data_IF_241090564207
#
_entry.id   IF_241090564207
#
_cell.length_a   1.000
_cell.length_b   1.000
_cell.length_c   1.000
_cell.angle_alpha   90.00
_cell.angle_beta   90.00
_cell.angle_gamma   90.00
#
_symmetry.space_group_name_H-M   'P 1'
#
loop_
_entity.id
_entity.type
_entity.pdbx_description
1 polymer ?
#
# COMPACT_ATOMS: atom_id res chain seq x y z
N UNK A 1 -16.64 7.11 -6.72
CA UNK A 1 -16.18 6.53 -7.84
C UNK A 1 -15.11 5.92 -7.73
N UNK A 2 -14.57 4.53 -7.43
CA UNK A 2 -13.47 3.87 -7.27
C UNK A 2 -12.19 4.38 -7.87
N UNK A 3 -11.14 5.04 -7.18
CA UNK A 3 -10.16 5.61 -7.84
C UNK A 3 -8.89 4.82 -8.16
N UNK A 4 -8.41 3.98 -6.64
CA UNK A 4 -7.67 3.31 -6.68
C UNK A 4 -8.09 2.03 -6.17
N UNK A 5 -7.99 0.83 -6.87
CA UNK A 5 -8.44 -0.42 -6.31
C UNK A 5 -6.92 -1.61 -6.06
N UNK A 6 -6.60 -1.82 -4.59
CA UNK A 6 -5.12 -2.58 -4.68
C UNK A 6 -6.13 -4.22 -4.58
N UNK A 7 -5.90 -5.35 -4.81
CA UNK A 7 -5.73 -6.57 -4.45
C UNK A 7 -4.58 -7.57 -4.19
N UNK A 8 -4.57 -8.29 -2.94
CA UNK A 8 -3.73 -9.35 -2.71
C UNK A 8 -2.03 -8.67 -3.12
N UNK A 9 -2.04 -7.90 -3.03
CA UNK A 9 -0.51 -7.01 -2.89
C UNK A 9 0.14 -7.96 -1.91
N UNK A 10 1.25 -8.58 -2.21
CA UNK A 10 2.34 -9.00 -1.10
C UNK A 10 3.52 -8.69 -2.47
N UNK A 11 4.45 -7.85 -1.18
CA UNK A 11 5.64 -7.33 -1.40
C UNK A 11 6.74 -7.97 -0.36
N UNK A 12 7.94 -8.07 -0.55
CA UNK A 12 8.84 -8.38 0.06
C UNK A 12 10.15 -7.60 -0.71
N UNK A 13 11.14 -7.20 0.60
CA UNK A 13 12.79 -7.02 0.66
C UNK A 13 13.39 -8.21 0.71
N UNK A 14 14.07 -9.24 -0.09
CA UNK A 14 15.11 -10.45 0.51
C UNK A 14 13.75 -11.16 1.12
N UNK A 15 14.33 -11.41 2.46
CA UNK A 15 13.29 -11.97 3.49
C UNK A 15 12.32 -11.32 4.13
N UNK A 16 12.76 -10.35 4.33
CA UNK A 16 11.75 -9.51 4.80
C UNK A 16 10.17 -9.49 4.33
N UNK A 17 9.52 -9.66 4.81
CA UNK A 17 7.65 -9.72 3.95
C UNK A 17 7.03 -8.01 4.23
N UNK A 18 7.05 -7.04 3.66
CA UNK A 18 6.46 -6.11 4.05
C UNK A 18 4.75 -6.04 3.67
N UNK A 19 3.99 -6.88 2.61
CA UNK A 19 3.04 -7.11 2.93
C UNK A 19 2.81 -8.70 1.99
N UNK A 20 1.75 -9.10 3.14
CA UNK A 20 1.37 -10.07 2.73
C UNK A 20 -0.31 -9.88 2.52
N UNK A 21 -0.73 -10.52 1.36
CA UNK A 21 -2.19 -10.12 0.73
C UNK A 21 -3.17 -8.94 1.03
N UNK A 22 -2.37 -7.95 0.63
CA UNK A 22 -3.13 -6.51 0.97
C UNK A 22 -4.05 -6.15 -0.05
N UNK A 23 -4.98 -5.83 0.30
CA UNK A 23 -6.09 -5.65 -0.28
C UNK A 23 -6.79 -4.50 0.26
N UNK A 24 -6.76 -3.36 -0.51
CA UNK A 24 -7.55 -1.70 -0.14
C UNK A 24 -8.21 -1.50 -1.37
N UNK A 25 -9.08 -0.55 -1.52
CA UNK A 25 -9.91 0.63 -2.38
C UNK A 25 -9.39 2.22 -1.82
N UNK A 26 -9.25 2.97 -2.76
CA UNK A 26 -9.18 4.60 -2.26
C UNK A 26 -10.92 5.04 -3.13
N UNK A 27 -11.53 5.94 -2.70
CA UNK A 27 -12.77 6.32 -3.64
C UNK A 27 -12.13 8.33 -3.69
N UNK A 28 -12.78 8.24 -4.78
CA UNK A 28 -12.61 9.90 -4.90
C UNK A 28 -13.13 10.92 -3.87
N UNK A 29 -12.35 11.89 -3.30
CA UNK A 29 -12.64 12.60 -2.39
C UNK A 29 -12.22 12.18 -0.89
N UNK A 30 -11.62 10.78 -0.51
CA UNK A 30 -10.42 10.47 0.36
C UNK A 30 -9.79 11.31 0.28
N UNK A 31 -9.38 11.68 1.88
CA UNK A 31 -7.94 11.91 2.28
C UNK A 31 -7.43 10.89 3.33
N UNK A 32 -6.54 10.37 2.44
CA UNK A 32 -5.99 9.06 3.54
C UNK A 32 -4.71 9.41 4.30
N UNK A 33 -4.43 9.33 5.40
CA UNK A 33 -2.96 9.48 6.26
C UNK A 33 -2.44 7.59 6.14
N UNK A 34 -0.84 7.63 5.71
CA UNK A 34 -0.23 6.66 5.85
C UNK A 34 0.29 6.63 6.92
N UNK A 35 0.11 6.06 7.99
CA UNK A 35 1.03 5.87 9.46
C UNK A 35 1.89 5.02 9.37
N UNK A 36 3.03 4.80 10.19
CA UNK A 36 3.90 3.14 10.75
C UNK A 36 5.20 3.56 10.95
N UNK A 37 5.87 2.72 11.38
CA UNK A 37 7.00 3.23 11.98
C UNK A 37 8.07 3.43 10.29
N UNK A 38 9.34 3.54 11.02
CA UNK A 38 10.34 3.57 9.75
C UNK A 38 10.76 2.10 9.14
N UNK A 39 10.91 2.21 8.33
CA UNK A 39 10.67 0.76 7.50
C UNK A 39 9.65 -0.43 7.72
N UNK A 40 8.42 -0.02 7.57
CA UNK A 40 7.26 -0.93 7.69
C UNK A 40 6.85 -1.11 6.19
N UNK A 41 7.33 -0.29 5.30
CA UNK A 41 6.63 -0.16 3.93
C UNK A 41 6.15 0.54 3.51
N UNK A 42 5.92 1.89 3.92
CA UNK A 42 5.31 3.35 3.70
C UNK A 42 5.67 3.93 2.60
N UNK A 43 6.72 4.19 1.99
CA UNK A 43 7.28 4.58 1.22
C UNK A 43 6.87 4.01 0.05
N UNK A 44 7.38 2.39 0.38
CA UNK A 44 7.17 0.94 -0.47
C UNK A 44 5.42 0.95 -1.00
N UNK A 45 4.63 1.38 -0.16
CA UNK A 45 3.37 1.09 -0.64
C UNK A 45 3.24 2.16 -1.59
N UNK A 46 3.05 3.73 -1.52
CA UNK A 46 2.84 5.09 -2.18
C UNK A 46 4.07 4.61 -3.67
N UNK A 47 4.70 4.31 -3.56
CA UNK A 47 5.28 3.81 -4.56
C UNK A 47 4.73 2.60 -5.64
N UNK A 48 3.92 1.84 -4.89
CA UNK A 48 2.89 0.40 -5.72
C UNK A 48 1.75 1.48 -6.19
N UNK A 49 1.05 2.44 -5.50
CA UNK A 49 -0.35 3.23 -5.86
C UNK A 49 0.38 3.90 -7.17
N UNK A 50 1.30 4.62 -7.18
CA UNK A 50 1.86 5.61 -7.53
C UNK A 50 2.81 5.06 -9.77
N UNK A 51 2.62 3.39 -9.81
CA UNK A 51 3.41 2.47 -10.69
C UNK A 51 5.12 2.30 -10.52
#
# INVERSE_FOLDING_TARGET
>A
MNFITMESITKSYGIKNLFNKLSFGIQEGDRIGLVGVNGTGKSTLLKIVAG
#
